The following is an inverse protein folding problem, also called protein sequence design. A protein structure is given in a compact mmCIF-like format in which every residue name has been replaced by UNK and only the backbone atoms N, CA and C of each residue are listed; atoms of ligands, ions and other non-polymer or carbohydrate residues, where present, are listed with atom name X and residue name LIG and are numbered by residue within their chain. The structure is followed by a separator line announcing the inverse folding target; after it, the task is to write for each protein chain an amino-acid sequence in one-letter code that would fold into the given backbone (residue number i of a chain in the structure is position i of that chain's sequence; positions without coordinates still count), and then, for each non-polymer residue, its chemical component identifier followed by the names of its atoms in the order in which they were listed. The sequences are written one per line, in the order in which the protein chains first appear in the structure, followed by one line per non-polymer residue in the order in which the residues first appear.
data_IF_918379569252
#
_entry.id   IF_918379569252
#
_cell.length_a   1.000
_cell.length_b   1.000
_cell.length_c   1.000
_cell.angle_alpha   90.00
_cell.angle_beta   90.00
_cell.angle_gamma   90.00
#
_symmetry.space_group_name_H-M   'P 1'
#
loop_
_entity.id
_entity.type
_entity.pdbx_description
1 polymer ?
#
# COMPACT_ATOMS: atom_id res chain seq x y z
N UNK A 1 -3.55 -5.34 -19.19
CA UNK A 1 -5.03 -6.21 -19.48
C UNK A 1 -5.43 -5.49 -17.75
N UNK A 2 -6.32 -4.82 -17.74
CA UNK A 2 -6.91 -4.04 -16.41
C UNK A 2 -7.82 -5.22 -16.05
N UNK A 3 -7.90 -6.06 -15.11
CA UNK A 3 -9.50 -6.43 -14.39
C UNK A 3 -10.47 -5.27 -13.64
N UNK A 4 -11.54 -5.13 -13.45
CA UNK A 4 -12.26 -4.35 -12.48
C UNK A 4 -12.08 -5.08 -10.99
N UNK A 5 -11.82 -4.48 -10.03
CA UNK A 5 -11.59 -5.06 -8.54
C UNK A 5 -12.62 -5.70 -8.20
N UNK A 6 -12.10 -6.79 -7.64
CA UNK A 6 -13.06 -7.38 -6.82
C UNK A 6 -14.09 -6.34 -6.00
N UNK A 7 -15.14 -7.51 -5.21
CA UNK A 7 -16.05 -7.05 -4.06
C UNK A 7 -15.23 -6.68 -2.85
N UNK A 8 -15.44 -6.03 -1.86
CA UNK A 8 -14.65 -6.17 -0.79
C UNK A 8 -13.16 -6.37 -0.69
N UNK A 9 -12.30 -6.19 -1.93
CA UNK A 9 -11.05 -6.19 -2.00
C UNK A 9 -10.49 -4.55 -0.96
N UNK A 10 -9.23 -5.27 -0.71
CA UNK A 10 -8.76 -4.35 0.23
C UNK A 10 -7.45 -3.86 0.04
N UNK A 11 -6.70 -2.56 0.17
CA UNK A 11 -4.82 -2.73 -0.10
C UNK A 11 -4.53 -2.76 1.60
N UNK A 12 -3.49 -3.07 1.77
CA UNK A 12 -2.83 -3.18 3.28
C UNK A 12 -1.55 -2.54 3.03
N UNK A 13 -1.43 -1.64 4.20
CA UNK A 13 0.36 -1.40 3.89
C UNK A 13 0.79 -1.61 5.09
N UNK A 14 1.65 -2.84 5.26
CA UNK A 14 2.74 -2.80 6.55
C UNK A 14 1.58 -3.63 7.04
N UNK A 15 0.89 -4.44 6.51
CA UNK A 15 -0.43 -5.22 7.30
C UNK A 15 -1.57 -4.37 7.39
N UNK A 16 -1.52 -3.15 6.78
CA UNK A 16 -2.36 -2.27 7.92
C UNK A 16 -3.28 -1.68 6.67
N UNK A 17 -4.68 -2.07 6.93
CA UNK A 17 -5.62 -1.10 5.78
C UNK A 17 -5.37 0.27 5.20
N UNK A 18 -5.13 0.52 4.39
CA UNK A 18 -5.19 2.31 3.26
C UNK A 18 -6.06 2.36 4.07
N UNK A 19 -6.21 4.11 4.15
CA UNK A 19 -7.38 4.84 4.11
C UNK A 19 -7.36 5.36 2.90
N UNK A 20 -8.76 5.83 2.33
CA UNK A 20 -9.00 6.21 0.82
C UNK A 20 -10.19 7.78 1.22
N UNK A 21 -9.30 8.46 0.12
CA UNK A 21 -9.99 9.88 -0.15
C UNK A 21 -10.61 9.71 -1.68
N UNK A 22 -11.40 9.34 -1.74
CA UNK A 22 -11.97 9.16 -3.66
C UNK A 22 -11.26 7.82 -3.81
N UNK A 23 -9.79 8.37 -4.77
CA UNK A 23 -9.52 7.57 -5.97
C UNK A 23 -8.23 7.60 -4.99
N UNK A 24 -7.85 8.20 -4.39
CA UNK A 24 -6.33 8.54 -3.52
C UNK A 24 -6.44 7.60 -2.13
N UNK A 25 -4.98 7.04 -2.23
CA UNK A 25 -4.52 6.16 -0.85
C UNK A 25 -4.09 7.26 -0.03
N UNK A 26 -4.28 7.26 1.42
CA UNK A 26 -3.40 7.94 2.15
C UNK A 26 -2.63 7.48 3.37
N UNK A 27 -1.10 7.67 2.65
CA UNK A 27 -0.11 6.64 3.19
C UNK A 27 1.06 7.96 3.37
N UNK A 28 1.22 7.83 4.70
CA UNK A 28 2.21 8.96 4.61
C UNK A 28 3.79 8.10 4.71
N UNK A 29 5.42 7.79 3.57
CA UNK A 29 5.94 7.22 3.30
C UNK A 29 6.83 7.68 4.40
N UNK A 30 7.28 6.44 5.05
CA UNK A 30 8.33 6.38 5.77
C UNK A 30 9.84 6.24 5.28
N UNK A 31 10.93 5.85 5.93
CA UNK A 31 12.10 5.87 4.82
C UNK A 31 12.25 3.99 5.56
N UNK A 32 12.49 2.92 4.85
CA UNK A 32 12.68 2.10 5.04
C UNK A 32 11.85 0.59 3.89
N UNK A 33 11.68 -0.49 4.18
CA UNK A 33 11.08 -1.53 3.36
C UNK A 33 9.54 -1.41 4.30
N UNK A 34 8.84 -1.34 2.96
CA UNK A 34 7.66 -1.77 3.24
C UNK A 34 7.32 -2.67 2.05
N UNK A 35 5.50 -3.27 2.51
CA UNK A 35 5.06 -4.05 1.87
C UNK A 35 3.65 -3.80 1.74
N UNK A 36 3.59 -3.75 0.10
CA UNK A 36 2.24 -3.63 -0.54
C UNK A 36 1.44 -4.86 -0.59
N UNK A 37 -0.04 -5.07 -0.14
CA UNK A 37 -0.53 -6.46 -0.42
C UNK A 37 -2.09 -5.99 -0.78
N UNK A 38 -2.44 -6.76 -1.48
CA UNK A 38 -4.14 -6.61 -1.83
C UNK A 38 -4.58 -7.89 -1.50
N UNK A 39 -5.46 -7.86 -0.43
CA UNK A 39 -6.29 -9.25 0.02
C UNK A 39 -7.73 -8.72 -0.70
N UNK A 40 -8.26 -10.34 -0.31
CA UNK A 40 -9.44 -10.45 -0.53
C UNK A 40 -10.39 -9.81 0.52
N UNK A 41 -12.13 -10.07 0.29
CA UNK A 41 -12.59 -10.15 1.49
C UNK A 41 -12.85 -11.21 2.56
N UNK A 42 -12.16 -12.08 2.38
CA UNK A 42 -12.07 -12.84 3.52
C UNK A 42 -10.43 -12.83 4.13
N UNK A 43 -9.86 -11.66 4.21
CA UNK A 43 -8.30 -11.22 3.97
C UNK A 43 -7.33 -12.44 3.90
N UNK A 44 -7.65 -13.19 2.96
CA UNK A 44 -6.62 -13.65 1.89
C UNK A 44 -5.45 -13.50 1.13
N UNK A 45 -4.35 -13.64 1.04
CA UNK A 45 -3.34 -12.58 0.01
C UNK A 45 -3.92 -13.05 -1.38
N UNK A 46 -4.43 -11.61 -2.20
CA UNK A 46 -4.32 -12.00 -3.36
C UNK A 46 -3.02 -11.71 -4.62
N UNK A 47 -2.56 -10.65 -3.64
CA UNK A 47 -0.56 -10.30 -4.44
C UNK A 47 -0.20 -9.12 -3.28
N UNK A 48 1.36 -9.34 -3.64
CA UNK A 48 1.88 -8.22 -3.11
C UNK A 48 3.46 -7.80 -3.06
N UNK A 49 3.95 -6.52 -3.16
CA UNK A 49 4.55 -6.24 -3.49
C UNK A 49 5.69 -5.47 -2.50
N UNK A 50 7.25 -5.85 -2.48
CA UNK A 50 8.14 -5.48 -1.28
C UNK A 50 8.91 -4.33 -1.88
N UNK A 51 8.58 -3.48 -1.51
CA UNK A 51 9.86 -2.30 -2.13
C UNK A 51 10.60 -1.46 -0.58
N UNK A 52 11.05 -0.72 -1.44
CA UNK A 52 12.40 0.74 -0.17
C UNK A 52 12.06 1.84 -0.44
N UNK A 53 11.22 2.44 0.78
CA UNK A 53 11.48 3.94 0.64
C UNK A 53 12.72 4.19 0.83
N UNK A 54 13.08 5.57 -0.02
CA UNK A 54 14.60 5.91 0.38
C UNK A 54 14.68 7.26 1.37
N UNK A 55 15.26 7.83 2.12
CA UNK A 55 15.18 9.08 2.85
C UNK A 55 15.62 9.84 1.91
N UNK A 56 14.99 10.82 1.90
CA UNK A 56 15.76 12.11 1.54
C UNK A 56 16.83 12.37 2.16
N UNK A 57 17.75 12.74 2.04
CA UNK A 57 18.81 13.69 2.73
C UNK A 57 18.23 15.19 2.37
N UNK A 58 17.84 15.52 3.51
CA UNK A 58 17.58 17.04 3.61
C UNK A 58 19.00 17.85 3.78
N UNK A 59 18.33 18.62 2.80
CA UNK A 59 20.03 19.60 2.38
C UNK A 59 19.79 20.24 4.39
N UNK A 60 20.73 19.75 4.22
CA UNK A 60 21.36 20.49 5.97
C UNK A 60 21.31 21.96 6.00
N UNK A 61 20.68 22.64 6.22
CA UNK A 61 20.88 23.70 6.71
C UNK A 61 22.41 24.33 7.04
#
# INVERSE_FOLDING_TARGET
LSAPAGKGWQWRMDGKTLKWEGAQALWLPQPGRHRLALVDAAGAELDAVSFEVRALKGKGK
#
